data_IF_432767407536
#
_entry.id   IF_432767407536
#
_cell.length_a   1.000
_cell.length_b   1.000
_cell.length_c   1.000
_cell.angle_alpha   90.00
_cell.angle_beta   90.00
_cell.angle_gamma   90.00
#
_symmetry.space_group_name_H-M   'P 1'
#
loop_
_entity.id
_entity.type
_entity.pdbx_description
1 polymer ?
#
# COMPACT_ATOMS: atom_id res chain seq x y z
N UNK A 1 40.27 -54.53 -16.66
CA UNK A 1 39.21 -53.58 -17.42
C UNK A 1 38.08 -53.64 -17.07
N UNK A 2 37.71 -54.43 -15.83
CA UNK A 2 36.57 -54.24 -15.62
C UNK A 2 36.06 -53.37 -14.50
N UNK A 3 36.83 -52.92 -13.48
CA UNK A 3 36.85 -51.59 -12.27
C UNK A 3 36.77 -50.45 -12.78
N UNK A 4 37.52 -50.25 -14.27
CA UNK A 4 37.24 -49.10 -14.37
C UNK A 4 36.17 -48.57 -15.69
N UNK A 5 35.54 -49.91 -15.97
CA UNK A 5 34.63 -49.23 -17.07
C UNK A 5 32.95 -49.22 -15.43
N UNK A 6 33.14 -49.46 -14.06
CA UNK A 6 32.43 -50.14 -13.19
C UNK A 6 32.22 -48.68 -12.86
N UNK A 7 33.32 -47.81 -12.60
CA UNK A 7 33.49 -46.64 -12.26
C UNK A 7 33.08 -45.00 -12.84
N UNK A 8 33.53 -45.35 -14.27
CA UNK A 8 32.90 -44.70 -15.16
C UNK A 8 31.00 -44.78 -15.53
N UNK A 9 30.67 -45.80 -15.02
CA UNK A 9 28.99 -45.96 -15.23
C UNK A 9 28.79 -45.80 -13.95
N UNK A 10 29.13 -45.40 -12.88
CA UNK A 10 28.48 -44.92 -11.45
C UNK A 10 29.09 -43.05 -11.62
N UNK A 11 29.68 -42.62 -12.08
CA UNK A 11 30.27 -41.79 -12.41
C UNK A 11 29.11 -40.56 -13.04
N UNK A 12 28.64 -41.26 -14.45
CA UNK A 12 27.52 -40.76 -15.33
C UNK A 12 26.41 -40.63 -14.81
N UNK A 13 25.94 -41.98 -13.78
CA UNK A 13 24.93 -41.72 -12.84
C UNK A 13 24.96 -40.78 -11.67
N UNK A 14 25.65 -40.10 -10.97
CA UNK A 14 26.10 -39.40 -10.22
C UNK A 14 25.60 -37.99 -11.19
N UNK A 15 26.51 -38.13 -12.13
CA UNK A 15 26.13 -36.78 -12.98
C UNK A 15 25.28 -36.65 -13.69
N UNK A 16 24.61 -37.04 -14.01
CA UNK A 16 22.73 -37.47 -14.19
C UNK A 16 22.17 -37.15 -13.16
N UNK A 17 22.32 -37.32 -11.94
CA UNK A 17 21.66 -37.34 -10.66
C UNK A 17 21.78 -35.79 -10.34
N UNK A 18 23.09 -34.91 -10.19
CA UNK A 18 23.22 -34.05 -10.19
C UNK A 18 23.00 -32.50 -10.73
N UNK A 19 22.50 -33.28 -12.21
CA UNK A 19 22.05 -32.45 -13.18
C UNK A 19 20.59 -32.43 -13.34
N UNK A 20 19.72 -33.16 -12.87
CA UNK A 20 18.46 -33.42 -12.45
C UNK A 20 18.18 -32.70 -11.46
N UNK A 21 18.97 -33.14 -10.10
CA UNK A 21 18.42 -32.17 -8.66
C UNK A 21 18.95 -30.20 -9.06
N UNK A 22 19.76 -30.15 -9.76
CA UNK A 22 19.82 -28.64 -11.04
C UNK A 22 18.73 -28.49 -11.42
N UNK A 23 18.04 -28.95 -12.32
CA UNK A 23 16.96 -28.77 -12.60
C UNK A 23 15.54 -28.79 -12.43
N UNK A 24 15.71 -29.54 -11.16
CA UNK A 24 14.39 -29.09 -9.99
C UNK A 24 14.47 -28.12 -9.42
N UNK A 25 15.90 -27.66 -9.15
CA UNK A 25 16.18 -26.05 -8.08
C UNK A 25 15.62 -24.88 -9.01
N UNK A 26 16.44 -25.38 -10.40
CA UNK A 26 16.17 -23.96 -11.12
C UNK A 26 14.63 -23.63 -11.58
N UNK A 27 13.69 -24.63 -11.45
CA UNK A 27 12.51 -24.71 -11.57
C UNK A 27 11.86 -24.72 -10.56
N UNK A 28 12.13 -24.40 -9.56
CA UNK A 28 11.15 -23.79 -8.18
C UNK A 28 11.57 -22.29 -8.39
N UNK A 29 12.76 -21.93 -8.32
CA UNK A 29 13.13 -20.79 -8.74
C UNK A 29 12.37 -19.63 -9.79
N UNK A 30 12.03 -20.07 -10.51
CA UNK A 30 11.40 -19.52 -11.30
C UNK A 30 9.85 -19.22 -11.79
N UNK A 31 9.25 -19.84 -10.14
CA UNK A 31 7.52 -19.87 -9.90
C UNK A 31 7.41 -18.87 -8.64
N UNK A 32 8.17 -18.63 -8.25
CA UNK A 32 7.62 -16.94 -6.91
C UNK A 32 7.82 -16.13 -8.27
N UNK A 33 6.39 -15.96 -9.20
CA UNK A 33 6.05 -14.44 -9.31
C UNK A 33 5.85 -14.22 -8.09
N UNK A 34 6.58 -13.15 -7.68
CA UNK A 34 6.13 -12.16 -6.05
C UNK A 34 5.10 -11.85 -6.22
N UNK A 35 3.90 -12.49 -5.49
CA UNK A 35 2.40 -12.06 -5.44
C UNK A 35 2.63 -10.23 -5.12
N UNK A 36 2.54 -9.46 -5.66
CA UNK A 36 2.46 -8.20 -5.73
C UNK A 36 1.07 -7.97 -4.80
N UNK A 37 1.25 -7.01 -3.29
CA UNK A 37 0.32 -7.21 -1.89
C UNK A 37 -1.13 -6.21 -2.56
N UNK A 38 -1.88 -6.48 -2.12
CA UNK A 38 -2.69 -5.36 -2.60
C UNK A 38 -3.18 -4.71 -1.12
N UNK A 39 -3.58 -3.43 -1.06
CA UNK A 39 -3.85 -2.51 -0.42
C UNK A 39 -5.54 -2.14 -0.59
N UNK A 40 -6.24 -2.14 0.53
CA UNK A 40 -7.18 -1.80 0.24
C UNK A 40 -7.55 -0.32 0.85
N UNK A 41 -7.80 0.70 0.74
CA UNK A 41 -8.16 1.41 1.32
C UNK A 41 -9.44 2.19 1.61
N UNK A 42 -10.04 2.61 2.60
CA UNK A 42 -11.19 2.67 3.28
C UNK A 42 -11.43 4.79 3.05
N UNK A 43 -11.73 5.38 2.24
CA UNK A 43 -12.04 6.76 2.41
C UNK A 43 -13.20 6.97 3.55
N UNK A 44 -13.45 7.63 4.82
CA UNK A 44 -14.57 8.09 5.51
C UNK A 44 -14.50 9.58 5.43
N UNK A 45 -16.09 9.67 5.56
CA UNK A 45 -15.96 11.68 5.68
C UNK A 45 -16.91 11.62 7.43
N UNK A 46 -16.24 11.38 8.61
CA UNK A 46 -16.53 11.71 9.80
C UNK A 46 -17.22 12.99 9.94
N UNK A 47 -18.32 12.93 10.88
CA UNK A 47 -19.54 14.22 10.76
C UNK A 47 -18.20 15.32 11.88
N UNK A 48 -18.93 16.79 11.82
CA UNK A 48 -18.01 17.51 12.52
C UNK A 48 -18.12 17.19 14.28
N UNK A 49 -16.96 17.32 14.81
CA UNK A 49 -17.10 16.83 16.27
C UNK A 49 -17.08 15.83 16.92
N UNK A 50 -17.27 14.29 15.70
CA UNK A 50 -17.59 12.80 16.07
C UNK A 50 -16.06 11.79 16.02
N UNK A 51 -15.28 12.28 16.07
CA UNK A 51 -13.50 12.38 15.61
C UNK A 51 -13.27 11.19 16.92
N UNK A 52 -14.06 11.65 17.85
CA UNK A 52 -13.24 10.98 19.42
C UNK A 52 -14.22 9.67 19.00
N UNK A 53 -15.55 9.70 19.00
CA UNK A 53 -16.66 8.69 18.44
C UNK A 53 -15.98 7.61 17.62
N UNK A 54 -15.65 8.31 16.54
CA UNK A 54 -15.06 7.35 15.77
C UNK A 54 -14.00 6.77 15.82
N UNK A 55 -12.57 6.78 16.57
CA UNK A 55 -11.65 6.55 17.12
C UNK A 55 -11.96 5.44 17.72
N UNK A 56 -12.98 5.73 18.60
CA UNK A 56 -14.13 4.92 19.36
C UNK A 56 -14.13 3.11 19.02
N UNK A 57 -14.98 3.66 17.52
CA UNK A 57 -15.30 2.41 17.22
C UNK A 57 -14.32 1.76 16.24
N UNK A 58 -13.04 2.80 15.93
CA UNK A 58 -12.01 1.68 15.42
C UNK A 58 -11.56 1.21 16.14
N UNK A 59 -11.36 1.32 17.66
CA UNK A 59 -10.57 0.69 18.70
C UNK A 59 -11.11 -0.70 19.16
N UNK A 60 -12.96 -0.12 19.03
CA UNK A 60 -13.35 -1.40 19.85
C UNK A 60 -13.86 -2.32 18.39
N UNK A 61 -14.37 -2.18 17.35
CA UNK A 61 -14.63 -2.73 16.32
C UNK A 61 -13.58 -2.94 15.04
N UNK A 62 -12.88 -2.36 14.62
CA UNK A 62 -12.04 -2.19 13.63
C UNK A 62 -10.61 -2.85 13.71
N UNK A 63 -9.88 -2.33 14.48
CA UNK A 63 -8.51 -3.13 15.22
C UNK A 63 -8.46 -4.07 15.64
N UNK A 64 -9.39 -4.89 16.93
CA UNK A 64 -9.28 -5.82 17.18
C UNK A 64 -9.24 -7.18 16.19
N UNK A 65 -10.15 -6.97 14.83
CA UNK A 65 -9.88 -7.77 13.82
C UNK A 65 -8.73 -7.18 12.83
N UNK A 66 -8.05 -6.36 12.61
CA UNK A 66 -6.73 -6.23 12.08
C UNK A 66 -5.47 -6.75 12.82
N UNK A 67 -6.10 -6.48 14.09
CA UNK A 67 -4.53 -6.54 14.60
C UNK A 67 -4.20 -8.41 15.08
N UNK A 68 -5.56 -9.38 15.11
CA UNK A 68 -5.95 -10.91 15.15
C UNK A 68 -5.05 -11.36 13.73
N UNK A 69 -5.90 -10.67 12.74
CA UNK A 69 -5.61 -10.82 11.23
C UNK A 69 -4.01 -10.66 11.02
N UNK A 70 -3.20 -9.78 11.12
CA UNK A 70 -2.12 -9.26 11.73
C UNK A 70 -1.48 -10.13 12.06
N UNK A 71 -1.42 -11.08 13.40
CA UNK A 71 -0.95 -11.76 14.23
C UNK A 71 -1.00 -12.89 13.22
N UNK A 72 -1.94 -13.52 12.84
CA UNK A 72 -2.09 -15.06 11.34
C UNK A 72 -1.37 -14.48 10.48
N UNK A 73 -0.62 -13.62 9.99
CA UNK A 73 -0.05 -13.35 8.58
C UNK A 73 -0.91 -13.09 7.96
N UNK A 74 -1.80 -12.75 7.75
CA UNK A 74 -2.77 -12.05 6.82
C UNK A 74 -2.90 -11.26 5.99
N UNK A 75 -2.75 -10.23 7.47
CA UNK A 75 -2.68 -8.71 6.64
C UNK A 75 -0.91 -8.32 6.99
N UNK A 76 -0.59 -7.66 6.30
CA UNK A 76 0.65 -7.10 6.47
C UNK A 76 1.25 -6.15 7.02
N UNK A 77 -0.29 -5.53 7.42
CA UNK A 77 0.05 -4.18 7.57
C UNK A 77 -1.17 -3.44 7.74
N UNK A 78 -1.82 -2.24 8.47
CA UNK A 78 -3.06 -1.65 8.77
C UNK A 78 -2.93 0.12 9.32
N UNK A 79 -3.33 0.91 8.70
CA UNK A 79 -3.63 1.93 9.41
C UNK A 79 -4.49 2.89 9.11
N UNK A 80 -4.50 4.32 10.03
CA UNK A 80 -5.77 5.07 9.81
C UNK A 80 -4.70 6.45 9.07
N UNK A 81 -5.08 7.12 8.25
CA UNK A 81 -4.30 7.59 7.31
C UNK A 81 -5.90 9.13 7.85
N UNK A 82 -4.79 10.34 8.59
CA UNK A 82 -6.16 11.53 8.56
C UNK A 82 -4.98 12.85 7.48
N UNK A 83 -6.12 13.36 6.40
CA UNK A 83 -5.43 14.29 5.64
C UNK A 83 -4.60 15.75 6.69
N UNK A 84 -3.77 15.99 6.19
CA UNK A 84 -2.88 17.07 6.85
C UNK A 84 -3.95 18.43 6.61
N UNK A 85 -4.37 18.42 4.95
CA UNK A 85 -4.85 19.72 4.29
C UNK A 85 -5.95 18.95 3.83
N UNK A 86 -7.07 19.19 4.39
CA UNK A 86 -8.70 19.07 3.94
C UNK A 86 -9.03 19.93 3.04
N UNK A 87 -9.45 19.54 2.30
CA UNK A 87 -10.46 20.18 0.77
C UNK A 87 -11.66 19.74 0.90
N UNK A 88 -12.53 20.70 0.59
CA UNK A 88 -14.42 20.76 0.53
C UNK A 88 -14.37 19.15 -0.52
N UNK A 89 -15.09 18.00 0.15
CA UNK A 89 -15.60 17.40 -0.58
C UNK A 89 -14.64 16.10 -1.00
N UNK A 90 -13.35 16.23 0.19
CA UNK A 90 -12.48 15.04 0.33
C UNK A 90 -12.45 14.15 1.29
N UNK A 91 -12.78 12.93 1.83
CA UNK A 91 -12.71 12.09 3.41
C UNK A 91 -11.81 12.99 3.71
N UNK A 92 -12.31 12.34 5.34
CA UNK A 92 -11.67 13.32 6.35
C UNK A 92 -10.61 12.10 7.38
N UNK A 93 -11.10 10.87 7.22
CA UNK A 93 -10.39 9.86 7.52
C UNK A 93 -9.98 8.86 6.27
N UNK A 94 -9.21 7.78 6.21
CA UNK A 94 -8.95 6.25 5.76
C UNK A 94 -8.67 6.07 6.40
N UNK A 95 -8.70 4.33 6.51
CA UNK A 95 -8.46 3.36 6.92
C UNK A 95 -7.74 2.13 6.07
N UNK A 96 -6.80 1.98 5.89
CA UNK A 96 -6.40 0.51 4.74
C UNK A 96 -5.03 -0.26 5.30
N UNK A 97 -5.47 -1.39 4.66
CA UNK A 97 -4.54 -2.78 5.27
C UNK A 97 -4.16 -3.40 3.63
N UNK A 98 -3.21 -4.14 4.04
CA UNK A 98 -2.08 -4.84 2.62
C UNK A 98 -2.26 -5.83 3.07
N UNK A 99 -2.32 -7.31 1.86
CA UNK A 99 -2.46 -8.18 2.16
C UNK A 99 -1.60 -8.72 0.74
N UNK A 100 -1.40 -10.38 0.80
CA UNK A 100 -1.23 -10.97 -0.45
C UNK A 100 -2.10 -10.98 -1.75
N UNK A 101 -3.13 -10.98 -1.27
CA UNK A 101 -3.76 -10.82 -2.89
C UNK A 101 -5.28 -10.69 -2.15
N UNK A 102 -6.62 -11.48 -3.44
CA UNK A 102 -7.90 -11.12 -3.14
C UNK A 102 -8.47 -12.24 -2.21
N UNK A 103 -7.50 -13.03 -1.82
CA UNK A 103 -7.56 -14.35 -0.71
C UNK A 103 -7.69 -13.47 0.91
N UNK A 104 -6.86 -12.52 0.62
CA UNK A 104 -6.53 -11.79 2.10
C UNK A 104 -7.84 -10.82 2.21
N UNK A 105 -7.82 -10.22 1.41
CA UNK A 105 -9.40 -9.06 0.65
C UNK A 105 -10.20 -10.10 1.40
N UNK A 106 -10.84 -11.12 1.03
CA UNK A 106 -12.11 -11.90 1.58
C UNK A 106 -11.67 -12.29 2.87
N UNK A 107 -11.08 -12.50 3.29
CA UNK A 107 -10.57 -13.21 4.83
C UNK A 107 -11.08 -11.78 5.53
N UNK A 108 -10.42 -10.70 5.36
CA UNK A 108 -10.36 -9.30 6.34
C UNK A 108 -11.54 -9.14 6.13
N UNK A 109 -12.53 -8.85 4.85
CA UNK A 109 -14.05 -8.73 4.87
C UNK A 109 -14.89 -9.53 5.14
N UNK A 110 -15.20 -10.65 5.56
CA UNK A 110 -15.92 -12.17 6.17
C UNK A 110 -15.49 -11.79 7.61
N UNK A 111 -14.23 -11.40 8.14
CA UNK A 111 -13.88 -11.27 9.45
C UNK A 111 -14.47 -10.04 10.36
N UNK A 112 -14.65 -8.50 9.26
CA UNK A 112 -15.02 -7.72 9.61
C UNK A 112 -16.58 -7.91 9.79
N UNK A 113 -17.25 -8.13 8.30
CA UNK A 113 -18.71 -8.26 8.63
C UNK A 113 -19.24 -9.41 9.83
N UNK A 114 -18.32 -10.47 10.57
CA UNK A 114 -18.67 -11.24 11.58
C UNK A 114 -18.61 -10.66 13.05
N UNK A 115 -17.56 -9.21 12.96
CA UNK A 115 -17.60 -8.27 14.14
C UNK A 115 -18.52 -7.56 13.86
N UNK A 116 -19.03 -7.08 13.13
CA UNK A 116 -20.20 -6.00 12.99
C UNK A 116 -21.39 -6.69 13.17
N UNK A 117 -21.39 -7.86 12.30
CA UNK A 117 -22.70 -8.73 13.02
C UNK A 117 -23.18 -9.13 14.56
N UNK A 118 -21.89 -9.43 15.30
CA UNK A 118 -21.52 -9.59 16.69
C UNK A 118 -21.93 -8.18 17.64
N UNK A 119 -21.47 -6.98 16.92
CA UNK A 119 -21.51 -5.86 17.65
C UNK A 119 -23.12 -5.19 17.34
N UNK A 120 -23.72 -5.74 16.12
CA UNK A 120 -25.14 -5.45 16.38
C UNK A 120 -26.66 -6.49 17.01
N UNK A 121 -25.71 -7.57 17.33
CA UNK A 121 -26.19 -8.64 18.31
C UNK A 121 -26.36 -8.12 19.53
N UNK A 122 -25.29 -7.45 20.12
CA UNK A 122 -24.55 -7.50 21.59
C UNK A 122 -26.16 -5.89 21.87
N UNK A 123 -26.09 -5.18 20.80
CA UNK A 123 -26.73 -3.70 20.68
C UNK A 123 -28.34 -4.24 20.90
N UNK A 124 -28.70 -5.22 20.28
CA UNK A 124 -30.04 -5.51 20.36
C UNK A 124 -30.27 -6.59 21.77
N UNK A 125 -29.36 -6.73 22.63
CA UNK A 125 -29.22 -7.70 23.71
C UNK A 125 -30.27 -6.56 24.96
N UNK A 126 -31.24 -6.94 25.66
CA UNK A 126 -32.25 -6.27 26.91
C UNK A 126 -31.03 -5.54 27.66
N UNK A 127 -31.87 -4.26 27.94
CA UNK A 127 -30.59 -3.68 28.48
C UNK A 127 -30.94 -4.16 29.95
N UNK A 128 -29.62 -3.73 30.69
CA UNK A 128 -29.94 -4.39 32.52
C UNK A 128 -31.25 -3.60 33.17
N UNK A 129 -31.68 -4.79 34.14
CA UNK A 129 -32.67 -4.08 34.79
C UNK A 129 -32.27 -2.58 35.22
N UNK A 130 -33.43 -1.95 34.64
CA UNK A 130 -33.68 -0.46 35.08
C UNK A 130 -33.07 0.75 33.97
N UNK A 131 -31.82 0.45 33.25
CA UNK A 131 -31.00 0.68 32.39
C UNK A 131 -32.19 1.18 31.06
N UNK A 132 -32.09 2.83 30.41
CA UNK A 132 -32.34 2.84 29.39
C UNK A 132 -32.35 1.68 28.07
N UNK A 133 -32.57 1.48 27.28
CA UNK A 133 -32.12 0.93 25.86
C UNK A 133 -31.11 2.28 25.42
N UNK A 134 -29.96 1.63 25.12
CA UNK A 134 -28.88 2.18 24.18
C UNK A 134 -29.29 2.03 22.75
N UNK A 135 -28.79 3.32 22.25
CA UNK A 135 -28.83 3.41 20.14
C UNK A 135 -28.10 2.10 19.91
N UNK A 136 -28.69 1.33 19.07
CA UNK A 136 -28.32 0.58 18.24
C UNK A 136 -27.11 0.92 17.44
N UNK A 137 -25.79 -0.45 17.38
CA UNK A 137 -24.89 -0.48 16.67
C UNK A 137 -24.99 0.93 15.06
N UNK A 138 -26.26 0.36 14.40
CA UNK A 138 -26.05 1.36 13.21
C UNK A 138 -26.90 2.66 13.27
N UNK A 139 -27.58 2.84 14.22
CA UNK A 139 -27.52 4.45 14.66
C UNK A 139 -26.41 4.80 15.27
N UNK A 140 -25.61 4.33 16.33
CA UNK A 140 -24.46 4.72 16.36
C UNK A 140 -23.33 5.13 15.28
N UNK A 141 -23.02 4.26 14.40
CA UNK A 141 -22.40 4.37 13.11
C UNK A 141 -22.69 5.46 12.47
N UNK A 142 -24.15 5.59 11.94
CA UNK A 142 -24.64 6.46 10.87
C UNK A 142 -24.68 7.72 11.82
N UNK A 143 -24.34 8.24 13.10
CA UNK A 143 -24.21 9.21 13.43
C UNK A 143 -22.71 9.83 13.18
N UNK A 144 -21.76 8.81 13.31
CA UNK A 144 -20.21 9.05 13.24
C UNK A 144 -20.29 9.24 12.15
N UNK A 145 -20.01 8.62 11.42
CA UNK A 145 -19.94 9.29 9.62
C UNK A 145 -21.22 9.25 8.62
N UNK A 146 -20.81 9.77 7.23
CA UNK A 146 -21.33 9.65 6.08
C UNK A 146 -21.50 8.50 5.22
N UNK A 147 -22.23 7.61 4.96
CA UNK A 147 -22.13 6.49 4.93
C UNK A 147 -21.98 6.12 3.28
N UNK A 148 -22.69 7.51 2.66
CA UNK A 148 -23.49 7.63 1.49
C UNK A 148 -21.84 8.26 0.56
N UNK A 149 -20.58 8.64 1.21
CA UNK A 149 -19.69 9.36 1.43
C UNK A 149 -18.35 8.18 1.28
N UNK A 150 -18.53 7.12 2.25
CA UNK A 150 -17.96 6.02 1.96
C UNK A 150 -16.91 5.58 0.48
N UNK A 151 -15.94 5.53 0.58
CA UNK A 151 -15.42 4.70 -1.05
C UNK A 151 -14.64 4.16 -0.33
N UNK A 152 -14.05 2.80 -1.44
CA UNK A 152 -13.23 1.72 -0.90
C UNK A 152 -12.66 1.80 -2.07
N UNK A 153 -11.23 1.95 -2.39
CA UNK A 153 -9.77 1.64 -3.32
C UNK A 153 -9.18 0.34 -2.92
N UNK A 154 -8.87 -0.72 -3.98
CA UNK A 154 -8.09 -1.41 -4.48
C UNK A 154 -6.75 -1.46 -5.12
N UNK A 155 -5.89 -1.24 -4.33
CA UNK A 155 -4.45 -1.05 -5.16
C UNK A 155 -3.62 -2.43 -5.30
N UNK A 156 -2.76 -2.70 -6.22
CA UNK A 156 -1.47 -3.46 -6.50
C UNK A 156 -0.75 -2.61 -6.31
N UNK A 157 0.19 -3.25 -5.42
CA UNK A 157 1.91 -2.91 -4.92
C UNK A 157 2.40 -3.21 -6.42
N UNK A 158 3.26 -2.22 -7.17
CA UNK A 158 3.66 -2.59 -7.97
C UNK A 158 5.26 -2.52 -7.91
N UNK A 159 5.81 -1.90 -7.13
CA UNK A 159 7.22 -1.35 -6.63
C UNK A 159 7.40 -0.94 -5.13
N UNK A 160 8.10 -0.91 -4.35
CA UNK A 160 8.38 -0.65 -2.81
C UNK A 160 9.48 -0.82 -2.37
N UNK A 161 10.43 0.38 -1.96
CA UNK A 161 11.59 0.18 -1.24
C UNK A 161 11.28 0.86 0.00
N UNK A 162 11.73 0.50 1.02
CA UNK A 162 11.55 0.58 2.54
C UNK A 162 13.02 0.62 3.31
N UNK A 163 13.09 1.25 4.39
CA UNK A 163 13.97 1.46 5.24
C UNK A 163 14.14 -0.17 5.68
N UNK A 164 15.18 -0.74 6.17
CA UNK A 164 14.87 -1.68 7.25
C UNK A 164 14.69 -2.00 8.12
N UNK A 165 14.68 -0.56 8.69
CA UNK A 165 14.56 -0.42 10.39
C UNK A 165 12.91 0.20 9.97
N UNK A 166 11.75 -0.36 10.48
CA UNK A 166 10.61 0.76 10.89
C UNK A 166 10.58 1.51 11.82
N UNK A 167 10.11 2.93 11.38
CA UNK A 167 10.03 3.98 12.44
C UNK A 167 9.90 3.60 13.79
N UNK A 168 10.36 4.20 14.60
CA UNK A 168 9.49 4.12 15.98
C UNK A 168 8.13 4.36 16.25
N UNK A 169 7.73 3.35 17.10
CA UNK A 169 6.26 3.37 16.93
C UNK A 169 5.73 4.67 17.68
N UNK A 170 6.25 5.48 18.05
CA UNK A 170 5.79 6.47 18.40
C UNK A 170 5.91 7.44 17.39
N UNK A 171 6.60 8.01 16.71
CA UNK A 171 6.77 8.71 14.69
C UNK A 171 5.83 7.93 14.25
N UNK A 172 4.63 8.71 14.18
CA UNK A 172 3.37 8.38 13.09
C UNK A 172 4.28 9.04 11.83
N UNK A 173 4.17 8.45 10.89
CA UNK A 173 5.15 8.36 9.29
C UNK A 173 3.84 9.43 8.42
N UNK A 174 4.35 10.79 8.35
CA UNK A 174 3.63 11.57 7.41
C UNK A 174 3.94 10.56 5.61
N UNK A 175 2.79 10.93 4.96
CA UNK A 175 2.91 10.30 3.88
C UNK A 175 2.39 11.67 2.37
N UNK A 176 3.28 11.75 1.84
CA UNK A 176 2.30 12.13 0.22
C UNK A 176 2.26 11.04 -0.73
N UNK A 177 1.38 11.15 -1.32
CA UNK A 177 0.68 10.47 -2.32
C UNK A 177 0.53 11.22 -3.23
N UNK A 178 1.25 10.62 -4.40
CA UNK A 178 0.52 11.63 -6.00
C UNK A 178 0.23 10.22 -6.59
N UNK A 179 -1.14 10.94 -7.02
CA UNK A 179 -2.03 10.30 -7.95
C UNK A 179 -1.94 10.53 -9.34
N UNK A 180 -1.70 9.60 -10.27
CA UNK A 180 -1.07 9.86 -11.70
C UNK A 180 -1.84 9.26 -12.43
N UNK A 181 -2.26 9.69 -14.03
CA UNK A 181 -2.66 8.82 -15.18
C UNK A 181 -1.81 8.84 -16.21
N UNK A 182 -1.45 7.88 -16.06
CA UNK A 182 0.12 7.09 -17.50
C UNK A 182 -1.42 6.58 -18.44
N UNK A 183 -0.79 7.00 -19.74
CA UNK A 183 -1.80 6.63 -21.11
C UNK A 183 -1.42 5.18 -21.41
N UNK A 184 -2.81 4.89 -21.71
CA UNK A 184 -3.03 3.51 -22.40
C UNK A 184 -2.17 3.12 -23.05
N UNK A 185 -1.36 1.76 -22.48
CA UNK A 185 0.19 1.16 -23.23
C UNK A 185 1.27 1.45 -22.64
N UNK A 186 1.51 2.92 -22.04
CA UNK A 186 2.83 3.53 -21.88
C UNK A 186 3.34 3.35 -20.44
N UNK A 187 2.51 2.81 -19.48
CA UNK A 187 3.21 1.81 -18.20
C UNK A 187 4.55 1.68 -17.93
N UNK A 188 4.87 0.43 -18.97
CA UNK A 188 6.51 0.19 -18.91
C UNK A 188 7.73 1.11 -19.36
N UNK A 189 7.23 2.24 -20.46
CA UNK A 189 7.67 3.25 -20.61
C UNK A 189 8.04 4.45 -19.58
N UNK A 190 7.00 4.13 -18.84
CA UNK A 190 7.08 5.23 -17.68
C UNK A 190 7.60 4.65 -16.69
N UNK A 191 7.58 2.87 -15.97
CA UNK A 191 8.51 2.81 -15.24
C UNK A 191 10.20 2.29 -15.53
N UNK A 192 10.34 2.39 -16.91
CA UNK A 192 11.65 2.22 -16.71
C UNK A 192 12.20 3.91 -17.18
N UNK A 193 11.39 5.16 -17.50
CA UNK A 193 11.73 6.11 -16.93
C UNK A 193 11.91 6.99 -15.38
N UNK A 194 10.92 6.58 -14.48
CA UNK A 194 10.79 6.47 -13.02
C UNK A 194 12.31 5.57 -12.60
N UNK A 195 12.16 4.45 -13.07
CA UNK A 195 13.67 3.94 -12.82
C UNK A 195 14.85 4.24 -12.91
N UNK A 196 15.18 4.81 -13.93
CA UNK A 196 16.32 5.86 -14.41
C UNK A 196 16.56 7.23 -13.78
N UNK A 197 15.05 7.83 -13.71
CA UNK A 197 15.39 9.09 -13.35
C UNK A 197 14.99 9.86 -12.03
N UNK A 198 14.52 8.69 -11.35
CA UNK A 198 13.25 9.18 -10.60
C UNK A 198 13.86 8.28 -9.47
N UNK A 199 13.96 6.76 -9.19
CA UNK A 199 14.43 5.90 -8.46
C UNK A 199 15.76 6.10 -7.71
N UNK A 200 16.91 6.52 -8.25
CA UNK A 200 18.39 6.94 -8.01
C UNK A 200 18.50 7.88 -6.73
N UNK A 201 17.21 9.26 -6.92
CA UNK A 201 16.79 10.23 -6.02
C UNK A 201 16.69 9.40 -4.85
N UNK A 202 15.47 8.79 -4.93
CA UNK A 202 14.69 8.05 -3.76
C UNK A 202 15.86 7.37 -3.06
N UNK A 203 16.63 6.51 -3.26
CA UNK A 203 17.57 5.00 -2.67
C UNK A 203 18.46 5.98 -2.36
N UNK A 204 19.18 7.19 -2.44
CA UNK A 204 19.83 8.22 -1.57
C UNK A 204 19.08 8.52 -0.68
N UNK A 205 17.96 8.90 -0.77
CA UNK A 205 17.31 9.30 0.35
C UNK A 205 16.36 8.40 1.06
N UNK A 206 16.51 6.95 0.80
CA UNK A 206 16.15 6.12 1.58
C UNK A 206 17.43 5.81 2.64
N UNK A 207 18.75 5.91 1.93
CA UNK A 207 19.90 4.99 2.43
C UNK A 207 20.38 6.22 3.29
N UNK A 208 20.05 7.55 3.17
CA UNK A 208 20.12 8.74 3.91
C UNK A 208 19.08 9.02 5.30
N UNK A 209 18.23 8.27 5.63
CA UNK A 209 17.36 8.16 6.52
C UNK A 209 16.64 8.97 6.11
N UNK A 210 16.41 9.91 5.29
CA UNK A 210 15.27 11.15 4.83
C UNK A 210 14.18 10.62 4.63
N UNK A 211 13.87 9.78 4.35
CA UNK A 211 12.26 8.96 3.27
C UNK A 211 12.65 7.46 4.42
N UNK A 212 11.41 7.51 4.73
CA UNK A 212 11.00 5.67 5.64
C UNK A 212 10.85 4.44 4.10
N UNK A 213 9.98 5.16 3.33
CA UNK A 213 9.55 4.30 2.18
C UNK A 213 9.02 4.95 0.80
N UNK A 214 9.01 4.44 -0.29
CA UNK A 214 8.78 4.91 -1.29
C UNK A 214 7.88 3.75 -1.93
N UNK A 215 6.74 3.65 -2.74
CA UNK A 215 6.11 3.11 -3.63
C UNK A 215 5.41 3.56 -4.78
N UNK A 216 5.56 2.55 -5.72
CA UNK A 216 4.25 2.65 -6.68
C UNK A 216 3.26 1.66 -6.90
N UNK A 217 1.96 2.04 -6.96
CA UNK A 217 0.77 1.02 -7.36
C UNK A 217 -0.06 1.53 -8.01
N UNK A 218 -0.72 0.64 -8.75
CA UNK A 218 -1.53 0.72 -9.60
C UNK A 218 -3.30 0.37 -9.30
N UNK A 219 -3.76 0.97 -9.72
CA UNK A 219 -5.49 0.88 -9.31
C UNK A 219 -6.12 -0.34 -9.35
N UNK A 220 -6.43 -1.59 -9.22
CA UNK A 220 -6.81 -3.00 -9.42
C UNK A 220 -7.86 -2.97 -10.14
N UNK A 221 -8.45 -2.34 -9.16
CA UNK A 221 -10.51 -2.53 -9.57
C UNK A 221 -10.32 -0.45 -9.77
N UNK A 222 -11.17 -0.19 -11.26
CA UNK A 222 -11.28 1.09 -11.62
C UNK A 222 -12.61 1.32 -10.96
N UNK A 223 -12.56 2.46 -10.54
CA UNK A 223 -13.62 3.02 -9.73
C UNK A 223 -13.41 4.45 -10.84
N UNK A 224 -14.32 4.53 -11.09
CA UNK A 224 -14.64 6.37 -12.45
C UNK A 224 -13.15 7.28 -12.80
N UNK A 225 -11.63 6.05 -12.95
CA UNK A 225 -10.73 6.68 -14.13
C UNK A 225 -10.47 8.74 -14.13
N UNK A 226 -10.14 8.63 -12.37
CA UNK A 226 -9.44 10.21 -12.32
C UNK A 226 -7.98 9.38 -12.33
N UNK A 227 -7.26 8.22 -12.02
CA UNK A 227 -6.24 8.21 -12.18
C UNK A 227 -6.18 6.59 -12.20
N UNK A 228 -5.12 5.99 -12.67
CA UNK A 228 -4.66 4.78 -13.08
C UNK A 228 -3.26 4.14 -12.38
N UNK A 229 -2.17 4.95 -11.49
CA UNK A 229 -0.91 4.88 -10.65
C UNK A 229 -1.27 5.75 -9.53
N UNK A 230 -0.17 5.58 -8.56
CA UNK A 230 0.07 6.25 -7.46
C UNK A 230 1.26 5.99 -7.48
N UNK A 231 2.21 7.20 -6.69
CA UNK A 231 3.16 7.26 -5.61
C UNK A 231 3.12 7.49 -4.36
N UNK A 232 4.12 6.92 -3.52
CA UNK A 232 4.10 7.66 -2.13
C UNK A 232 5.54 8.16 -1.79
N UNK A 233 5.60 8.66 -1.20
CA UNK A 233 6.74 8.78 -0.06
C UNK A 233 6.49 9.04 1.31
N UNK A 234 6.89 8.36 2.41
CA UNK A 234 7.06 8.51 3.36
C UNK A 234 8.10 9.11 4.44
N UNK A 235 7.74 9.93 5.08
CA UNK A 235 8.88 10.28 6.30
C UNK A 235 8.54 10.38 7.87
N UNK A 236 9.64 10.49 8.20
CA UNK A 236 8.97 10.98 9.74
C UNK A 236 9.16 12.24 10.39
N UNK A 237 8.99 13.24 9.48
CA UNK A 237 8.46 14.91 9.91
C UNK A 237 8.53 15.44 8.88
N UNK A 238 7.51 16.24 8.51
CA UNK A 238 7.04 17.38 7.44
C UNK A 238 8.32 17.73 6.92
N UNK A 239 9.35 18.58 7.48
CA UNK A 239 10.92 19.00 7.31
C UNK A 239 11.67 18.04 6.08
N UNK A 240 11.41 16.96 6.29
CA UNK A 240 11.87 15.74 5.74
C UNK A 240 11.34 16.44 4.01
N UNK A 241 10.13 16.76 3.70
CA UNK A 241 9.67 16.64 2.57
C UNK A 241 10.52 18.31 1.32
N UNK A 242 11.07 18.70 2.58
CA UNK A 242 11.89 20.14 1.79
C UNK A 242 13.37 19.20 1.33
N UNK A 243 14.04 18.23 2.30
CA UNK A 243 14.86 17.82 1.81
C UNK A 243 14.69 16.76 0.74
N UNK A 244 13.42 15.90 0.57
CA UNK A 244 13.11 15.42 -0.73
C UNK A 244 13.11 16.11 -1.81
N UNK A 245 12.89 17.40 -1.69
CA UNK A 245 12.35 18.31 -3.00
C UNK A 245 13.65 18.53 -3.07
N UNK A 246 14.57 19.40 -2.19
CA UNK A 246 15.77 19.75 -2.49
C UNK A 246 17.13 18.61 -3.31
N UNK A 247 16.28 17.50 -2.99
CA UNK A 247 17.55 16.20 -3.63
C UNK A 247 17.24 16.23 -5.26
N UNK A 248 15.51 16.23 -5.37
CA UNK A 248 14.98 15.93 -7.12
C UNK A 248 15.59 17.60 -7.95
N UNK A 249 15.72 18.88 -7.22
CA UNK A 249 16.27 19.86 -7.57
C UNK A 249 17.50 19.84 -8.02
N UNK A 250 18.32 19.44 -6.93
CA UNK A 250 19.68 19.38 -6.87
C UNK A 250 20.45 17.88 -8.39
N UNK A 251 19.29 17.21 -8.37
CA UNK A 251 19.70 16.59 -9.21
C UNK A 251 18.98 16.74 -11.07
N UNK A 252 17.98 17.95 -10.95
CA UNK A 252 17.42 18.30 -11.84
C UNK A 252 18.69 19.28 -12.42
N UNK A 253 19.17 20.33 -11.53
CA UNK A 253 20.09 21.35 -11.82
C UNK A 253 21.67 20.60 -12.20
N UNK A 254 21.76 19.56 -11.98
CA UNK A 254 23.11 18.59 -12.10
C UNK A 254 22.89 18.12 -13.56
N UNK A 255 22.37 18.36 -14.57
CA UNK A 255 21.73 17.78 -15.66
C UNK A 255 21.53 19.17 -16.48
N UNK A 256 21.88 18.75 -17.83
CA UNK A 256 22.04 20.08 -19.05
C UNK A 256 20.12 20.40 -19.05
N UNK A 257 20.54 21.61 -19.71
CA UNK A 257 19.66 22.12 -20.10
C UNK A 257 18.66 21.20 -21.26
N UNK A 258 19.34 20.63 -22.43
CA UNK A 258 19.00 19.61 -23.49
C UNK A 258 18.27 18.50 -22.32
N UNK A 259 18.88 17.52 -21.39
CA UNK A 259 18.49 16.95 -20.28
C UNK A 259 17.28 17.06 -20.32
N UNK A 260 17.08 18.44 -19.24
CA UNK A 260 16.24 18.11 -18.38
C UNK A 260 14.47 18.62 -19.27
N UNK A 261 14.96 19.26 -20.43
CA UNK A 261 13.85 19.24 -21.72
C UNK A 261 13.24 18.06 -22.42
N UNK A 262 14.42 17.16 -22.35
CA UNK A 262 14.01 15.80 -22.91
C UNK A 262 13.37 15.17 -21.94
N UNK A 263 13.80 15.17 -20.83
CA UNK A 263 13.06 14.40 -19.49
C UNK A 263 11.40 14.49 -19.19
N UNK A 264 11.23 16.18 -19.38
CA UNK A 264 10.34 17.01 -19.53
C UNK A 264 9.35 16.34 -20.28
N UNK A 265 9.44 16.30 -21.68
CA UNK A 265 8.85 16.09 -22.79
C UNK A 265 8.31 14.39 -22.82
N UNK A 266 9.32 13.68 -22.64
CA UNK A 266 9.71 12.21 -21.90
C UNK A 266 8.42 11.79 -21.37
N UNK A 267 7.91 12.19 -19.96
CA UNK A 267 7.15 12.59 -18.96
C UNK A 267 5.76 13.07 -19.38
N UNK A 268 5.64 13.87 -20.17
CA UNK A 268 4.32 14.32 -20.36
C UNK A 268 3.72 13.59 -21.67
N UNK A 269 4.22 13.11 -22.67
CA UNK A 269 4.12 11.93 -23.17
C UNK A 269 3.85 10.86 -22.95
N UNK A 270 4.44 10.24 -21.81
CA UNK A 270 3.48 9.28 -21.08
C UNK A 270 2.58 9.44 -19.87
N UNK A 271 2.19 10.62 -19.46
CA UNK A 271 1.20 11.05 -18.56
C UNK A 271 0.33 11.73 -19.24
N UNK A 272 -0.84 11.86 -18.39
CA UNK A 272 -1.50 13.01 -18.38
C UNK A 272 -1.38 14.24 -17.31
N UNK A 273 -0.96 15.05 -17.28
CA UNK A 273 -0.52 16.22 -16.28
C UNK A 273 -1.93 16.78 -15.44
N UNK A 274 -3.08 16.75 -16.40
CA UNK A 274 -4.33 17.85 -16.27
C UNK A 274 -4.84 16.98 -15.10
N UNK A 275 -4.66 15.52 -14.63
CA UNK A 275 -5.56 14.88 -13.64
C UNK A 275 -3.92 14.34 -12.25
N UNK A 276 -3.08 15.10 -12.13
CA UNK A 276 -2.05 14.78 -11.84
C UNK A 276 -2.55 15.66 -10.21
N UNK A 277 -2.47 14.91 -9.01
CA UNK A 277 -3.23 15.13 -7.61
C UNK A 277 -2.55 14.73 -6.44
N UNK A 278 -2.01 15.45 -5.65
CA UNK A 278 -1.21 15.09 -4.36
C UNK A 278 -1.99 15.37 -3.31
N UNK A 279 -1.63 14.12 -2.49
CA UNK A 279 -2.55 14.31 -0.95
C UNK A 279 -1.28 13.88 0.29
N UNK A 280 -1.22 14.97 1.45
CA UNK A 280 -0.14 14.84 2.29
C UNK A 280 -1.53 14.58 3.41
N UNK A 281 -1.09 12.89 4.07
CA UNK A 281 -1.21 12.34 5.13
C UNK A 281 -0.84 12.51 6.04
#
# INVERSE_FOLDING_TARGET
>A
LDLLYRRKKDMRKRVVLMLALALLWCGVASAQQQMQPLTVITDFTIRPGKEADYMELVRTVGAPVRDKLMAEGVIFGWGIDVPLLQMPGQPTHSVWYTVAGWDGVQKVQSAMAAQIEKMRAESKAPPAKGAKPGKSFDERTAEVFDQSKTRQWVFRELDTNFTSAPPPADLLPYSRINLITIKPGKYFEWKAAFDKYNKPVYDKLIASGVIAGVGIGTEEARSAGEFTHFTYVSVANLGAFEKVRAAFIADRVARSQEERDAITALFNRLTDPTMARSFLL
#
